data_IF_776540646898
#
_entry.id   IF_776540646898
#
_cell.length_a   1.000
_cell.length_b   1.000
_cell.length_c   1.000
_cell.angle_alpha   90.00
_cell.angle_beta   90.00
_cell.angle_gamma   90.00
#
_symmetry.space_group_name_H-M   'P 1'
#
loop_
_entity.id
_entity.type
_entity.pdbx_description
1 polymer ?
#
# COMPACT_ATOMS: atom_id res chain seq x y z
N UNK A 1 24.69 39.39 -6.56
CA UNK A 1 23.64 38.65 -7.25
C UNK A 1 23.65 37.66 -6.46
N UNK A 2 22.58 37.55 -5.21
CA UNK A 2 22.12 36.78 -4.48
C UNK A 2 20.72 35.55 -4.74
N UNK A 3 20.68 34.91 -5.29
CA UNK A 3 19.62 33.70 -6.16
C UNK A 3 18.64 33.47 -4.43
N UNK A 4 17.70 34.30 -4.41
CA UNK A 4 16.20 33.55 -3.24
C UNK A 4 16.04 32.48 -3.28
N UNK A 5 16.77 31.70 -2.62
CA UNK A 5 15.97 30.20 -2.23
C UNK A 5 14.77 30.15 -1.69
N UNK A 6 13.75 30.38 -2.23
CA UNK A 6 12.16 30.39 -1.86
C UNK A 6 12.53 28.80 -0.98
N UNK A 7 12.66 28.47 0.28
CA UNK A 7 11.93 27.37 0.95
C UNK A 7 10.82 26.80 0.95
N UNK A 8 10.35 26.26 0.00
CA UNK A 8 8.94 25.64 -0.14
C UNK A 8 8.63 25.25 1.42
N UNK A 9 8.10 25.56 2.54
CA UNK A 9 7.41 24.75 3.51
C UNK A 9 6.15 23.72 2.84
N UNK A 10 7.28 22.44 3.51
CA UNK A 10 6.35 21.33 3.58
C UNK A 10 5.07 21.34 4.15
N UNK A 11 4.28 20.91 3.60
CA UNK A 11 2.74 20.68 4.23
C UNK A 11 2.81 19.81 5.63
N UNK A 12 1.72 19.87 6.00
CA UNK A 12 1.75 18.89 7.65
C UNK A 12 1.85 17.51 6.86
N UNK A 13 0.86 17.17 5.90
CA UNK A 13 0.39 15.88 5.34
C UNK A 13 1.70 14.87 4.48
N UNK A 14 2.59 16.07 3.78
CA UNK A 14 3.80 15.34 3.24
C UNK A 14 4.83 15.21 4.44
N UNK A 15 5.19 16.02 5.48
CA UNK A 15 5.54 15.68 7.11
C UNK A 15 4.80 14.13 7.32
N UNK A 16 3.58 14.24 7.49
CA UNK A 16 3.13 12.95 8.02
C UNK A 16 3.38 11.81 7.01
N UNK A 17 3.99 12.00 5.87
CA UNK A 17 3.93 10.81 4.91
C UNK A 17 5.54 10.60 4.92
N UNK A 18 6.23 11.44 4.86
CA UNK A 18 7.23 11.29 4.45
C UNK A 18 7.82 10.29 6.09
N UNK A 19 7.68 10.51 7.31
CA UNK A 19 7.42 9.99 8.34
C UNK A 19 6.75 8.27 8.31
N UNK A 20 6.10 8.56 7.71
CA UNK A 20 5.55 7.16 7.44
C UNK A 20 6.35 6.15 6.26
N UNK A 21 6.57 7.09 5.34
CA UNK A 21 7.88 6.33 4.30
C UNK A 21 9.08 5.47 4.99
N UNK A 22 9.27 6.37 5.69
CA UNK A 22 10.52 6.62 6.57
C UNK A 22 10.52 4.67 7.17
N UNK A 23 9.43 4.27 7.80
CA UNK A 23 9.56 3.18 8.23
C UNK A 23 9.23 1.76 7.22
N UNK A 24 9.07 2.36 6.09
CA UNK A 24 8.48 0.71 5.14
C UNK A 24 9.35 0.57 4.22
N UNK A 25 9.69 -0.57 4.13
CA UNK A 25 10.14 -1.27 2.53
C UNK A 25 9.62 -1.10 1.73
N UNK A 26 9.16 -0.22 1.23
CA UNK A 26 8.28 0.32 0.13
C UNK A 26 8.68 -0.59 -0.78
N UNK A 27 7.95 -1.47 -2.05
CA UNK A 27 8.04 -2.06 -2.85
C UNK A 27 8.09 -0.99 -4.36
N UNK A 28 9.10 -1.50 -5.59
CA UNK A 28 8.50 -0.93 -6.82
C UNK A 28 7.51 -2.07 -7.64
N UNK A 29 6.92 -0.89 -8.24
CA UNK A 29 6.13 -1.73 -9.29
C UNK A 29 6.51 -3.29 -9.61
N UNK A 30 7.90 -3.33 -10.42
CA UNK A 30 8.51 -4.61 -10.45
C UNK A 30 8.76 -5.83 -9.78
N UNK A 31 8.45 -5.27 -8.46
CA UNK A 31 8.76 -6.27 -7.34
C UNK A 31 7.55 -6.76 -6.63
N UNK A 32 6.53 -6.41 -6.83
CA UNK A 32 5.12 -6.81 -6.88
C UNK A 32 5.01 -8.77 -7.24
N UNK A 33 5.54 -8.91 -8.06
CA UNK A 33 5.02 -10.09 -8.82
C UNK A 33 6.27 -10.97 -8.33
N UNK A 34 7.15 -10.55 -7.45
CA UNK A 34 8.22 -11.75 -6.58
C UNK A 34 7.54 -11.51 -5.63
N UNK A 35 6.90 -10.70 -4.74
CA UNK A 35 6.33 -10.11 -3.94
C UNK A 35 5.08 -11.22 -3.70
N UNK A 36 4.47 -11.12 -4.66
CA UNK A 36 3.16 -12.72 -4.16
C UNK A 36 3.44 -13.98 -4.75
N UNK A 37 4.83 -14.09 -5.54
CA UNK A 37 5.40 -15.55 -5.58
C UNK A 37 6.28 -15.99 -4.10
N UNK A 38 6.32 -14.90 -3.62
CA UNK A 38 7.14 -15.04 -1.58
C UNK A 38 5.81 -15.55 -0.87
N UNK A 39 4.66 -15.14 -1.30
CA UNK A 39 3.43 -15.29 -0.55
C UNK A 39 2.99 -14.16 -0.01
N UNK A 40 3.22 -12.69 -0.23
CA UNK A 40 2.87 -11.70 0.25
C UNK A 40 1.59 -11.48 -0.14
N UNK A 41 0.34 -10.31 0.21
CA UNK A 41 -1.09 -10.11 0.17
C UNK A 41 -1.05 -8.87 -0.35
N UNK A 42 -1.36 -8.96 -1.44
CA UNK A 42 -1.78 -7.31 -2.24
C UNK A 42 -3.18 -6.89 -1.92
N UNK A 43 -3.26 -5.80 -1.34
CA UNK A 43 -4.67 -5.12 -0.63
C UNK A 43 -4.63 -3.69 -1.60
N UNK A 44 -5.89 -4.13 -2.36
CA UNK A 44 -6.56 -2.82 -3.02
C UNK A 44 -7.69 -2.08 -2.03
N UNK A 45 -6.76 -0.67 -1.59
CA UNK A 45 -8.10 -0.32 -0.43
C UNK A 45 -8.23 1.21 -1.38
N UNK A 46 -8.60 1.45 -2.37
CA UNK A 46 -9.28 2.47 -3.22
C UNK A 46 -11.05 2.17 -3.46
N UNK A 47 -11.70 3.21 -3.51
CA UNK A 47 -13.43 2.91 -3.18
C UNK A 47 -13.47 2.49 -4.34
N UNK A 48 -14.20 1.49 -4.82
CA UNK A 48 -15.16 1.24 -5.81
C UNK A 48 -15.19 2.04 -6.78
N UNK A 49 -15.79 3.55 -6.40
CA UNK A 49 -16.19 4.36 -7.68
C UNK A 49 -14.74 4.24 -8.44
N UNK A 50 -13.50 4.53 -7.59
CA UNK A 50 -12.08 4.49 -8.11
C UNK A 50 -11.89 3.51 -8.61
N UNK A 51 -11.56 1.96 -8.35
CA UNK A 51 -11.56 1.19 -8.94
C UNK A 51 -12.11 1.13 -10.38
N UNK A 52 -13.79 0.96 -10.63
CA UNK A 52 -14.70 1.35 -11.56
C UNK A 52 -13.86 1.83 -13.06
N UNK A 53 -13.21 3.24 -12.52
CA UNK A 53 -12.57 4.54 -13.53
C UNK A 53 -11.10 4.35 -13.68
N UNK A 54 -10.48 3.59 -13.10
CA UNK A 54 -8.85 3.22 -13.06
C UNK A 54 -9.28 1.93 -13.82
N UNK A 55 -9.72 1.00 -13.36
CA UNK A 55 -9.33 -0.58 -13.53
C UNK A 55 -9.19 -1.47 -12.17
N UNK A 56 -9.12 -2.68 -12.22
CA UNK A 56 -9.08 -3.34 -11.14
C UNK A 56 -8.04 -4.19 -11.46
N UNK A 57 -7.32 -4.62 -10.03
CA UNK A 57 -5.70 -5.13 -10.03
C UNK A 57 -5.94 -6.44 -10.07
N UNK A 58 -5.64 -7.45 -10.86
CA UNK A 58 -5.61 -9.16 -10.75
C UNK A 58 -4.96 -9.67 -9.95
N UNK A 59 -5.91 -10.23 -9.24
CA UNK A 59 -5.31 -10.95 -8.01
C UNK A 59 -4.96 -10.76 -6.33
N UNK A 60 -5.65 -8.87 -6.29
CA UNK A 60 -5.51 -8.37 -5.14
C UNK A 60 -7.02 -8.42 -4.31
N UNK A 61 -6.16 -8.23 -3.15
CA UNK A 61 -7.49 -8.59 -2.31
C UNK A 61 -8.26 -7.32 -1.80
N UNK A 62 -9.28 -7.12 -2.12
CA UNK A 62 -9.85 -5.31 -2.24
C UNK A 62 -10.57 -5.19 -0.42
N UNK A 63 -10.31 -4.39 -0.22
CA UNK A 63 -10.52 -4.09 1.30
C UNK A 63 -10.62 -2.48 1.72
N UNK A 64 -11.34 -1.54 1.44
CA UNK A 64 -11.59 -0.50 1.48
C UNK A 64 -11.34 0.02 2.88
N UNK A 65 -10.07 1.37 2.91
CA UNK A 65 -9.36 1.43 3.85
C UNK A 65 -10.05 1.74 5.05
N UNK A 66 -11.28 2.36 4.84
CA UNK A 66 -12.01 2.61 6.20
C UNK A 66 -12.02 1.31 7.24
N UNK A 67 -12.32 0.16 6.41
CA UNK A 67 -12.13 -1.48 7.55
C UNK A 67 -10.88 -2.24 7.52
N UNK A 68 -9.73 -1.81 6.88
CA UNK A 68 -8.15 -2.45 6.67
C UNK A 68 -7.88 -2.60 8.07
N UNK A 69 -7.81 -2.29 9.12
CA UNK A 69 -7.28 -2.53 9.98
C UNK A 69 -7.57 -3.88 10.79
N UNK A 70 -9.09 -3.45 11.18
CA UNK A 70 -9.93 -4.89 11.61
C UNK A 70 -9.70 -6.27 10.51
N UNK A 71 -9.79 -6.15 9.63
CA UNK A 71 -9.60 -6.76 8.25
C UNK A 71 -8.28 -7.69 8.07
N UNK A 72 -6.86 -7.36 8.83
CA UNK A 72 -5.67 -7.69 8.81
C UNK A 72 -5.02 -7.84 9.88
N UNK A 73 -5.52 -7.31 11.22
CA UNK A 73 -5.11 -7.60 12.51
C UNK A 73 -5.79 -9.12 12.99
N UNK A 74 -5.02 -10.31 13.22
CA UNK A 74 -4.91 -11.49 13.61
C UNK A 74 -5.92 -11.95 14.92
N UNK A 75 -5.42 -11.09 15.37
CA UNK A 75 -6.72 -11.19 16.89
C UNK A 75 -7.80 -10.04 16.58
N UNK A 76 -8.42 -9.82 15.64
CA UNK A 76 -9.66 -9.27 15.35
C UNK A 76 -10.89 -10.54 15.04
N UNK A 77 -11.66 -10.53 16.06
CA UNK A 77 -13.18 -11.62 15.86
C UNK A 77 -13.56 -10.63 13.96
N UNK A 78 -13.09 -9.59 13.47
CA UNK A 78 -13.60 -9.29 11.92
C UNK A 78 -12.48 -9.48 10.59
N UNK A 79 -11.50 -10.53 11.19
CA UNK A 79 -10.35 -10.18 10.33
C UNK A 79 -10.58 -11.45 9.36
N UNK A 80 -10.21 -11.05 8.18
CA UNK A 80 -10.39 -11.99 6.94
C UNK A 80 -9.09 -13.31 7.37
N UNK A 81 -9.47 -14.29 6.72
CA UNK A 81 -8.62 -15.95 6.71
C UNK A 81 -7.61 -15.48 6.07
N UNK A 82 -7.01 -14.64 5.56
CA UNK A 82 -5.19 -14.51 5.27
C UNK A 82 -4.64 -14.00 6.49
N UNK A 83 -5.10 -12.81 6.93
CA UNK A 83 -4.75 -12.42 8.81
C UNK A 83 -4.61 -13.90 9.49
N UNK A 84 -3.27 -14.49 9.69
CA UNK A 84 -3.21 -15.68 10.21
C UNK A 84 -2.13 -15.35 11.42
N UNK A 85 -1.20 -14.53 11.07
CA UNK A 85 -0.15 -14.18 12.55
C UNK A 85 0.01 -12.56 11.78
N UNK A 86 1.47 -12.33 13.07
CA UNK A 86 1.81 -10.85 12.43
C UNK A 86 3.08 -10.99 11.50
N UNK A 87 3.42 -12.22 10.83
CA UNK A 87 3.63 -12.57 9.73
C UNK A 87 3.90 -12.22 8.13
N UNK A 88 2.14 -11.41 8.31
CA UNK A 88 1.66 -11.54 6.84
C UNK A 88 2.06 -10.21 6.26
N UNK A 89 2.74 -10.50 4.92
CA UNK A 89 3.54 -8.91 4.29
C UNK A 89 2.59 -8.87 3.48
N UNK A 90 1.76 -7.77 4.22
CA UNK A 90 0.45 -6.88 3.70
C UNK A 90 1.07 -5.87 2.62
N UNK A 91 1.08 -6.66 1.32
CA UNK A 91 1.17 -4.91 0.49
C UNK A 91 0.22 -4.19 0.01
N UNK A 92 0.16 -3.03 0.78
CA UNK A 92 -1.10 -2.14 0.10
C UNK A 92 -1.04 -1.03 -0.63
N UNK A 93 -2.31 -1.38 -1.38
CA UNK A 93 -2.06 -0.74 -2.88
C UNK A 93 -3.61 0.73 -2.95
N UNK A 94 -2.94 1.75 -3.21
CA UNK A 94 -3.89 3.00 -3.51
C UNK A 94 -3.47 3.46 -5.18
N UNK A 95 -4.07 4.39 -5.49
CA UNK A 95 -4.13 5.30 -6.58
C UNK A 95 -2.49 5.46 -7.05
N UNK A 96 -2.14 6.24 -6.17
CA UNK A 96 -0.89 7.12 -6.91
C UNK A 96 0.46 6.28 -5.41
N UNK A 97 0.00 5.69 -4.53
CA UNK A 97 1.08 5.69 -3.39
C UNK A 97 1.36 6.58 -2.54
N UNK A 98 0.32 7.17 -2.01
CA UNK A 98 0.43 8.05 -1.07
C UNK A 98 -0.67 7.55 0.69
N UNK A 99 -1.83 7.15 -0.05
CA UNK A 99 -2.94 6.57 1.61
C UNK A 99 -2.31 5.25 1.33
N UNK A 100 -2.03 4.47 0.70
CA UNK A 100 -0.76 3.35 1.31
C UNK A 100 0.07 3.36 2.32
N UNK A 101 0.78 4.08 1.82
CA UNK A 101 2.07 4.66 2.83
C UNK A 101 1.81 4.61 4.28
N UNK A 102 0.25 5.78 4.07
CA UNK A 102 -0.06 5.58 5.58
C UNK A 102 -1.06 4.73 6.35
N UNK A 103 -1.66 3.86 5.29
CA UNK A 103 -2.11 2.53 5.81
C UNK A 103 -1.22 1.68 6.22
N UNK A 104 -0.28 1.21 5.65
CA UNK A 104 0.59 0.89 5.37
C UNK A 104 1.18 0.80 6.87
N UNK A 105 1.52 2.13 7.36
CA UNK A 105 2.46 2.46 8.66
C UNK A 105 0.78 1.97 9.78
N UNK A 106 -0.05 2.34 9.42
CA UNK A 106 -0.78 2.34 10.45
C UNK A 106 -1.20 0.71 11.01
N UNK A 107 -0.54 -0.11 10.44
CA UNK A 107 -0.32 -1.62 10.24
C UNK A 107 -0.07 -2.02 11.15
N UNK A 108 1.43 -1.34 10.63
CA UNK A 108 2.47 -1.41 11.62
C UNK A 108 2.23 -1.03 13.16
N UNK A 109 2.14 -0.15 13.25
CA UNK A 109 1.38 0.42 14.44
C UNK A 109 0.46 -0.63 15.32
N UNK A 110 -0.10 -1.66 14.94
CA UNK A 110 -1.02 -2.56 15.28
C UNK A 110 0.27 -4.03 15.63
N UNK A 111 1.61 -3.83 15.04
CA UNK A 111 2.34 -4.95 15.13
C UNK A 111 2.81 -5.49 13.98
N UNK A 112 1.71 -5.28 12.87
CA UNK A 112 1.98 -5.89 11.57
C UNK A 112 3.38 -5.29 10.84
N UNK A 113 4.06 -5.88 11.38
CA UNK A 113 5.53 -5.56 10.76
C UNK A 113 5.95 -5.40 9.54
N UNK A 114 6.03 -6.47 9.12
CA UNK A 114 5.62 -6.55 7.39
C UNK A 114 4.71 -5.40 6.45
N UNK A 115 3.92 -5.23 7.25
CA UNK A 115 2.86 -4.06 6.45
C UNK A 115 3.88 -3.39 5.30
N UNK A 116 3.77 -3.18 4.16
CA UNK A 116 4.04 -1.73 3.48
C UNK A 116 2.88 -1.69 2.24
N UNK A 117 3.87 -0.49 1.27
CA UNK A 117 3.33 -0.11 -0.23
C UNK A 117 3.74 -0.16 -1.03
N UNK A 118 2.98 0.10 -2.29
CA UNK A 118 3.43 -0.01 -3.64
C UNK A 118 4.18 1.74 -3.84
N UNK A 119 5.19 1.79 -4.27
CA UNK A 119 5.78 3.15 -5.05
C UNK A 119 5.06 3.57 -6.04
N UNK A 120 4.03 4.51 -6.16
CA UNK A 120 3.51 4.88 -7.51
C UNK A 120 1.97 4.15 -7.21
N UNK A 121 1.50 3.42 -6.57
CA UNK A 121 0.22 2.74 -6.60
C UNK A 121 0.02 2.10 -7.81
N UNK A 122 -1.30 2.16 -8.00
CA UNK A 122 -1.93 1.38 -9.11
C UNK A 122 -1.10 1.99 -10.59
N UNK A 123 -0.94 3.13 -10.92
CA UNK A 123 -0.89 3.55 -11.72
C UNK A 123 1.13 3.42 -12.08
N UNK A 124 1.91 3.28 -10.90
CA UNK A 124 2.83 2.06 -11.39
C UNK A 124 2.99 1.00 -11.71
N UNK A 125 1.91 0.13 -11.24
CA UNK A 125 1.64 -1.69 -11.59
C UNK A 125 1.20 -1.27 -13.05
N UNK A 126 0.23 -0.16 -14.01
CA UNK A 126 0.11 -0.33 -15.29
C UNK A 126 1.20 0.26 -15.92
N UNK A 127 2.06 1.16 -15.56
CA UNK A 127 3.04 1.67 -16.20
C UNK A 127 4.36 0.58 -16.39
N UNK A 128 4.08 -0.33 -15.29
CA UNK A 128 5.32 -0.98 -15.35
C UNK A 128 4.69 -2.21 -16.45
N UNK A 129 3.79 -2.77 -16.77
CA UNK A 129 3.15 -3.93 -17.06
C UNK A 129 3.12 -5.09 -16.53
N UNK A 130 3.10 -4.96 -15.36
CA UNK A 130 3.36 -6.63 -14.42
C UNK A 130 1.81 -6.99 -14.56
N UNK A 131 0.78 -6.76 -14.87
CA UNK A 131 -0.70 -7.48 -14.45
C UNK A 131 -0.27 -8.88 -15.06
N UNK A 132 -0.13 -8.91 -15.88
CA UNK A 132 0.14 -10.62 -16.48
C UNK A 132 1.14 -11.33 -15.53
N UNK A 133 2.12 -10.94 -14.72
CA UNK A 133 2.62 -11.65 -13.79
C UNK A 133 1.83 -11.62 -12.24
N UNK A 134 0.93 -10.76 -12.50
CA UNK A 134 0.13 -11.13 -10.66
C UNK A 134 -1.17 -11.80 -11.30
N UNK A 135 -1.59 -12.21 -12.27
CA UNK A 135 -2.59 -13.35 -12.38
C UNK A 135 -2.08 -14.55 -11.66
N UNK A 136 -3.46 -15.24 -11.10
CA UNK A 136 -3.24 -16.28 -10.72
C UNK A 136 -4.52 -17.13 -10.81
#
# INVERSE_FOLDING_TARGET
>A
MRRSRTIKTESRIDQVLERARGRLVRLSADQVPEALRRGAVLVDIRPAAQRAREGEVPGALVIERNVLEWRCDPTSDARLPQAVNDEVEWVILCSEGYTSSLAAAALQDLGLHRATDVVGGYHALVNAGVFDQIQR
#
